data_IF_362862402035
#
_entry.id   IF_362862402035
#
_cell.length_a   1.000
_cell.length_b   1.000
_cell.length_c   1.000
_cell.angle_alpha   90.00
_cell.angle_beta   90.00
_cell.angle_gamma   90.00
#
_symmetry.space_group_name_H-M   'P 1'
#
loop_
_entity.id
_entity.type
_entity.pdbx_description
1 polymer ?
#
# COMPACT_ATOMS: atom_id res chain seq x y z
N UNK A 1 6.50 14.11 -6.63
CA UNK A 1 5.62 14.41 -5.70
C UNK A 1 5.79 13.75 -3.98
N UNK A 2 5.16 14.32 -3.06
CA UNK A 2 6.05 13.41 -1.80
C UNK A 2 4.70 12.98 -1.39
N UNK A 3 5.10 11.78 -0.59
CA UNK A 3 4.00 10.93 0.05
C UNK A 3 4.07 11.66 1.69
N UNK A 4 2.54 11.41 2.25
CA UNK A 4 2.50 11.62 3.74
C UNK A 4 1.87 10.58 4.40
N UNK A 5 2.57 10.43 5.55
CA UNK A 5 2.51 8.92 6.34
C UNK A 5 1.91 9.73 8.04
N UNK A 6 0.53 9.44 8.31
CA UNK A 6 0.54 9.59 9.62
C UNK A 6 -0.03 8.64 10.78
N UNK A 7 1.01 8.69 11.81
CA UNK A 7 0.57 7.46 12.77
C UNK A 7 0.06 7.51 13.39
N UNK A 8 -1.85 6.98 13.73
CA UNK A 8 -2.23 7.26 15.21
C UNK A 8 -1.82 6.65 16.26
N UNK A 9 -1.80 7.09 17.28
CA UNK A 9 -1.57 6.27 18.70
C UNK A 9 -2.24 4.60 18.65
N UNK A 10 -1.07 3.94 19.29
CA UNK A 10 -1.60 2.53 19.14
C UNK A 10 -2.50 2.76 20.58
N UNK A 11 -3.75 1.84 20.39
CA UNK A 11 -4.81 0.96 20.82
C UNK A 11 -4.35 0.17 22.35
N UNK A 12 -5.12 0.31 23.19
CA UNK A 12 -5.06 -0.81 24.23
C UNK A 12 -5.23 -2.28 23.67
N UNK A 13 -6.38 -2.30 22.66
CA UNK A 13 -6.73 -3.18 22.06
C UNK A 13 -5.64 -4.09 21.09
N UNK A 14 -4.71 -3.27 20.71
CA UNK A 14 -3.60 -3.63 19.95
C UNK A 14 -3.77 -3.51 18.18
N UNK A 15 -4.38 -2.17 18.26
CA UNK A 15 -4.95 -1.83 16.83
C UNK A 15 -4.04 -0.05 16.54
N UNK A 16 -3.92 0.07 15.53
CA UNK A 16 -3.58 1.03 15.08
C UNK A 16 -3.59 1.45 13.67
N UNK A 17 -3.56 2.36 13.20
CA UNK A 17 -4.10 3.27 12.19
C UNK A 17 -3.04 4.02 11.48
N UNK A 18 -2.94 4.10 10.44
CA UNK A 18 -1.73 4.76 9.57
C UNK A 18 -2.41 5.27 8.42
N UNK A 19 -2.36 6.65 8.45
CA UNK A 19 -3.09 6.71 7.16
C UNK A 19 -1.51 7.62 5.98
N UNK A 20 -2.04 6.79 4.78
CA UNK A 20 -0.94 6.98 3.65
C UNK A 20 -1.51 7.85 2.82
N UNK A 21 -0.99 9.56 2.27
CA UNK A 21 -1.30 10.02 0.97
C UNK A 21 -0.23 10.26 0.15
N UNK A 22 -1.09 10.65 -0.94
CA UNK A 22 -0.15 10.92 -2.06
C UNK A 22 0.25 10.07 -2.95
N UNK A 23 1.56 10.16 -3.62
CA UNK A 23 1.84 9.10 -4.51
C UNK A 23 2.91 8.26 -3.87
N UNK A 24 3.04 7.04 -3.81
CA UNK A 24 3.65 5.44 -3.70
C UNK A 24 4.44 5.28 -4.95
N UNK A 25 5.33 5.14 -4.77
CA UNK A 25 6.15 4.85 -5.74
C UNK A 25 7.87 4.52 -5.35
N UNK A 26 8.58 4.30 -6.69
CA UNK A 26 9.96 3.62 -6.41
C UNK A 26 10.84 5.08 -5.54
N UNK A 27 10.35 6.43 -5.68
CA UNK A 27 10.72 7.47 -5.07
C UNK A 27 10.70 8.00 -3.60
N UNK A 28 9.36 7.15 -3.35
CA UNK A 28 8.19 6.93 -2.36
C UNK A 28 8.32 6.19 -1.00
N UNK A 29 8.33 5.00 -1.64
CA UNK A 29 8.24 3.62 -1.05
C UNK A 29 8.89 3.29 0.07
N UNK A 30 10.77 4.24 0.32
CA UNK A 30 10.96 4.10 1.41
C UNK A 30 10.82 4.59 2.38
N UNK A 31 10.05 5.80 2.49
CA UNK A 31 9.80 6.75 3.31
C UNK A 31 8.68 6.04 3.79
N UNK A 32 7.83 5.15 3.75
CA UNK A 32 6.82 4.29 4.34
C UNK A 32 7.20 3.10 4.65
N UNK A 33 8.48 2.59 4.26
CA UNK A 33 9.03 1.27 4.58
C UNK A 33 9.47 1.61 6.30
N UNK A 34 9.88 2.92 5.97
CA UNK A 34 11.06 3.23 7.45
C UNK A 34 9.54 3.58 8.73
N UNK A 35 8.54 4.30 7.83
CA UNK A 35 7.38 4.85 9.40
C UNK A 35 6.71 3.19 9.72
N UNK A 36 6.65 2.48 8.59
CA UNK A 36 6.41 1.04 8.75
C UNK A 36 7.26 0.44 9.76
N UNK A 37 8.62 0.36 9.58
CA UNK A 37 9.20 -0.16 10.59
C UNK A 37 9.27 0.27 11.85
N UNK A 38 8.96 1.09 12.66
CA UNK A 38 9.27 2.13 13.64
C UNK A 38 7.56 1.50 14.25
N UNK A 39 6.43 1.61 13.32
CA UNK A 39 4.92 1.20 13.69
C UNK A 39 4.94 -0.14 14.24
N UNK A 40 5.84 -0.97 13.10
CA UNK A 40 5.74 -2.71 13.46
C UNK A 40 7.06 -3.27 14.80
N UNK A 41 7.60 -2.02 14.83
CA UNK A 41 8.44 -2.13 16.68
C UNK A 41 7.51 -2.38 17.53
N UNK A 42 6.86 -1.72 17.67
CA UNK A 42 5.49 -1.66 18.73
C UNK A 42 4.85 -3.12 18.78
N UNK A 43 4.05 -3.35 19.63
CA UNK A 43 3.08 -4.48 20.08
C UNK A 43 1.83 -4.07 19.10
N UNK A 44 1.85 -3.65 17.86
CA UNK A 44 0.92 -3.74 17.40
C UNK A 44 0.11 -5.07 16.46
N UNK A 45 -1.13 -5.07 16.83
CA UNK A 45 -1.55 -6.89 16.54
C UNK A 45 -2.72 -6.55 15.38
N UNK A 46 -3.06 -5.17 15.20
CA UNK A 46 -4.04 -5.15 13.87
C UNK A 46 -3.69 -3.70 13.24
N UNK A 47 -3.38 -3.83 11.87
CA UNK A 47 -2.36 -2.49 11.84
C UNK A 47 -3.59 -2.44 10.71
N UNK A 48 -4.43 -0.90 10.54
CA UNK A 48 -5.32 -0.60 9.16
C UNK A 48 -4.83 0.53 8.60
N UNK A 49 -4.01 0.57 7.49
CA UNK A 49 -3.69 1.12 6.38
C UNK A 49 -5.19 2.07 6.14
N UNK A 50 -5.11 3.26 6.14
CA UNK A 50 -6.19 4.12 5.39
C UNK A 50 -5.71 4.63 3.97
N UNK A 51 -5.79 4.73 3.17
CA UNK A 51 -5.64 5.12 1.77
C UNK A 51 -6.52 5.55 1.30
N UNK A 52 -7.12 6.14 1.76
CA UNK A 52 -8.18 7.36 1.55
C UNK A 52 -7.83 8.53 0.42
N UNK A 53 -6.50 8.83 0.68
CA UNK A 53 -5.72 10.09 -0.02
C UNK A 53 -4.33 9.37 -0.67
N UNK A 54 -4.52 8.44 -0.75
CA UNK A 54 -3.81 7.80 -2.12
C UNK A 54 -4.07 7.77 -2.93
N UNK A 55 -3.42 8.21 -3.81
CA UNK A 55 -3.85 8.26 -5.56
C UNK A 55 -3.18 7.84 -6.43
N UNK A 56 -2.08 6.71 -6.01
CA UNK A 56 -1.13 6.04 -7.06
C UNK A 56 -0.31 4.84 -6.20
N UNK A 57 -0.56 3.79 -6.76
CA UNK A 57 0.72 2.98 -6.04
C UNK A 57 1.31 2.43 -7.51
N UNK A 58 2.67 1.87 -6.85
CA UNK A 58 3.59 1.38 -8.10
C UNK A 58 3.60 0.13 -7.15
N UNK A 59 4.58 -0.61 -8.22
CA UNK A 59 4.73 -2.46 -7.60
C UNK A 59 5.85 -1.96 -6.81
N UNK A 60 6.81 -1.32 -6.42
CA UNK A 60 7.26 -1.07 -5.06
C UNK A 60 6.60 -0.76 -4.03
N UNK A 61 5.42 0.19 -4.15
CA UNK A 61 4.29 0.51 -3.01
C UNK A 61 3.73 -0.55 -2.37
N UNK A 62 3.37 -1.81 -3.52
CA UNK A 62 2.34 -2.72 -3.22
C UNK A 62 3.40 -3.73 -2.50
N UNK A 63 4.83 -3.79 -2.72
CA UNK A 63 5.59 -4.49 -2.07
C UNK A 63 5.85 -4.31 -1.09
N UNK A 64 5.97 -2.99 -0.32
CA UNK A 64 6.07 -2.27 0.81
C UNK A 64 5.39 -2.60 1.54
N UNK A 65 3.52 -2.54 1.31
CA UNK A 65 2.49 -3.33 2.10
C UNK A 65 2.25 -4.75 2.24
N UNK A 66 2.63 -5.21 1.07
CA UNK A 66 2.88 -7.09 1.59
C UNK A 66 3.87 -7.48 2.52
N UNK A 67 5.09 -6.63 2.31
CA UNK A 67 5.91 -7.08 3.64
C UNK A 67 5.86 -6.86 4.83
N UNK A 68 4.94 -5.59 4.88
CA UNK A 68 4.13 -4.98 6.54
C UNK A 68 3.31 -6.24 6.63
N UNK A 69 2.85 -6.71 5.60
CA UNK A 69 1.61 -7.52 5.96
C UNK A 69 2.12 -8.76 6.61
N UNK A 70 2.98 -9.49 5.47
CA UNK A 70 4.16 -10.63 6.15
C UNK A 70 4.46 -10.58 7.65
N UNK A 71 5.06 -9.31 7.89
CA UNK A 71 5.72 -9.63 9.44
C UNK A 71 4.32 -9.66 10.58
N UNK A 72 3.74 -8.99 9.95
CA UNK A 72 2.26 -9.18 10.68
C UNK A 72 2.09 -10.38 10.97
N UNK A 73 1.56 -10.97 9.82
CA UNK A 73 1.25 -12.60 9.84
C UNK A 73 1.84 -12.89 10.95
N UNK A 74 3.41 -13.20 10.32
CA UNK A 74 4.00 -14.00 11.21
C UNK A 74 4.02 -13.65 12.83
N UNK A 75 3.56 -12.69 13.67
CA UNK A 75 3.56 -12.87 14.89
C UNK A 75 1.89 -12.41 15.44
N UNK A 76 1.40 -13.24 14.30
CA UNK A 76 -0.35 -13.74 14.74
C UNK A 76 -0.89 -12.35 14.74
N UNK A 77 -0.66 -11.31 13.91
CA UNK A 77 -1.14 -9.84 13.24
C UNK A 77 -1.65 -10.00 11.95
N UNK A 78 -2.37 -8.68 12.01
CA UNK A 78 -3.68 -8.69 10.94
C UNK A 78 -3.33 -7.60 10.30
N UNK A 79 -3.07 -6.67 8.64
CA UNK A 79 -2.87 -5.93 8.08
C UNK A 79 -4.34 -5.53 7.04
N UNK A 80 -5.22 -4.34 7.42
CA UNK A 80 -6.07 -4.59 6.48
C UNK A 80 -5.89 -3.09 5.81
N UNK A 81 -6.26 -3.49 4.61
CA UNK A 81 -6.45 -1.64 3.59
C UNK A 81 -8.04 -0.94 3.89
N UNK A 82 -7.57 0.14 3.98
CA UNK A 82 -9.34 0.95 4.23
C UNK A 82 -9.38 1.71 3.12
N UNK A 83 -10.06 2.46 3.06
CA UNK A 83 -10.82 3.79 1.78
C UNK A 83 -9.57 3.62 0.69
N UNK A 84 -9.77 2.41 0.00
CA UNK A 84 -8.88 2.68 -1.30
C UNK A 84 -9.49 3.47 -2.17
N UNK A 85 -8.94 4.13 -2.50
CA UNK A 85 -9.62 4.95 -3.94
C UNK A 85 -9.73 3.80 -4.84
N UNK A 86 -10.38 3.73 -6.12
CA UNK A 86 -11.12 2.74 -7.23
C UNK A 86 -9.53 2.20 -8.22
N UNK A 87 -8.56 3.39 -8.22
CA UNK A 87 -7.87 2.79 -9.29
C UNK A 87 -6.03 2.13 -8.42
N UNK A 88 -6.37 2.50 -7.11
CA UNK A 88 -5.73 1.62 -6.00
C UNK A 88 -6.07 0.32 -5.61
N UNK A 89 -7.43 0.22 -5.56
CA UNK A 89 -8.06 -0.61 -5.15
C UNK A 89 -7.77 -1.86 -6.57
N UNK A 90 -7.95 -1.13 -7.64
CA UNK A 90 -7.81 -2.29 -8.72
C UNK A 90 -6.39 -2.83 -8.96
N UNK A 91 -5.71 -1.88 -8.50
CA UNK A 91 -3.90 -2.76 -8.28
C UNK A 91 -3.48 -3.89 -7.08
N UNK A 92 -4.63 -3.03 -5.84
CA UNK A 92 -4.39 -4.62 -4.83
C UNK A 92 -5.10 -5.83 -5.69
N UNK A 93 -6.06 -5.89 -6.43
CA UNK A 93 -7.06 -6.90 -6.39
C UNK A 93 -6.17 -7.46 -7.98
N UNK A 94 -5.09 -6.84 -8.57
CA UNK A 94 -4.72 -7.44 -9.50
C UNK A 94 -3.63 -8.80 -8.73
N UNK A 95 -2.89 -7.66 -7.97
CA UNK A 95 -1.67 -8.37 -7.09
C UNK A 95 -2.19 -9.66 -6.15
N UNK A 96 -3.13 -9.51 -5.92
CA UNK A 96 -3.95 -10.54 -5.06
C UNK A 96 -4.27 -12.12 -6.16
N UNK A 97 -4.45 -11.65 -7.75
CA UNK A 97 -4.75 -13.13 -8.15
C UNK A 97 -3.82 -13.61 -8.44
N UNK A 98 -2.75 -12.34 -9.28
CA UNK A 98 -1.63 -13.45 -9.65
C UNK A 98 -0.09 -12.66 -9.32
N UNK A 99 0.81 -13.04 -8.78
CA UNK A 99 2.01 -12.03 -8.49
C UNK A 99 2.98 -11.48 -9.13
N UNK A 100 2.90 -9.72 -9.71
CA UNK A 100 3.48 -9.51 -10.84
C UNK A 100 4.61 -10.30 -11.11
N UNK A 101 5.34 -10.75 -10.24
CA UNK A 101 6.89 -11.24 -10.84
C UNK A 101 6.29 -12.16 -11.88
N UNK A 102 5.17 -12.91 -11.68
CA UNK A 102 4.86 -14.14 -12.89
C UNK A 102 4.47 -13.67 -14.17
N UNK A 103 4.18 -12.70 -14.16
CA UNK A 103 3.22 -12.08 -15.26
C UNK A 103 4.25 -11.14 -15.95
N UNK A 104 5.21 -10.41 -15.75
CA UNK A 104 6.35 -9.19 -16.12
C UNK A 104 7.46 -10.27 -16.18
N UNK A 105 8.20 -9.48 -16.58
CA UNK A 105 10.23 -9.50 -17.06
C UNK A 105 10.43 -8.89 -15.99
N UNK A 106 10.23 -7.61 -15.58
CA UNK A 106 11.04 -6.57 -15.20
C UNK A 106 9.88 -5.48 -14.73
N UNK A 107 10.34 -4.60 -13.39
CA UNK A 107 10.02 -4.05 -12.87
C UNK A 107 9.28 -2.64 -13.24
N UNK A 108 9.65 -2.36 -14.45
CA UNK A 108 9.83 -1.32 -15.14
C UNK A 108 8.48 -1.36 -16.07
N UNK A 109 8.25 -2.80 -16.45
CA UNK A 109 6.98 -3.39 -17.77
C UNK A 109 5.98 -3.71 -16.48
N UNK A 110 6.42 -3.98 -15.19
CA UNK A 110 4.91 -4.22 -14.32
C UNK A 110 4.56 -2.30 -13.79
N UNK A 111 5.29 -1.75 -13.77
CA UNK A 111 4.69 -0.61 -13.34
C UNK A 111 3.87 0.79 -14.62
N UNK A 112 4.60 0.16 -15.81
CA UNK A 112 4.07 0.86 -16.74
C UNK A 112 2.15 0.27 -17.30
N UNK A 113 2.35 -1.05 -16.71
CA UNK A 113 0.87 -1.98 -16.88
C UNK A 113 -0.08 -0.93 -15.71
N UNK A 114 0.72 -1.28 -14.68
CA UNK A 114 -0.21 -0.17 -13.20
C UNK A 114 -0.38 0.85 -13.86
N UNK A 115 0.53 1.86 -14.16
CA UNK A 115 0.13 3.37 -14.36
C UNK A 115 -0.93 3.32 -15.50
N UNK A 116 -0.70 2.99 -16.43
CA UNK A 116 -1.78 2.33 -17.13
C UNK A 116 -3.33 2.42 -17.01
N UNK A 117 -3.09 1.44 -16.02
CA UNK A 117 -4.93 0.60 -15.63
C UNK A 117 -5.31 1.95 -14.34
N UNK A 118 -4.47 2.54 -13.83
CA UNK A 118 -4.92 3.63 -12.68
C UNK A 118 -5.40 4.86 -13.71
N UNK A 119 -4.28 5.40 -14.63
CA UNK A 119 -5.16 6.60 -15.67
C UNK A 119 -6.54 6.29 -16.16
N UNK A 120 -6.30 5.07 -16.71
CA UNK A 120 -7.65 4.68 -17.34
C UNK A 120 -9.17 4.63 -16.67
N UNK A 121 -8.90 4.23 -15.20
CA UNK A 121 -9.90 3.88 -14.34
C UNK A 121 -10.36 5.71 -13.70
N UNK A 122 -8.86 6.57 -13.44
CA UNK A 122 -9.07 7.85 -13.55
C UNK A 122 -9.82 8.58 -14.28
N UNK A 123 -9.71 8.40 -15.49
CA UNK A 123 -10.34 9.05 -16.95
C UNK A 123 -11.82 8.65 -16.44
N UNK A 124 -12.43 6.99 -16.40
CA UNK A 124 -13.81 6.17 -16.37
C UNK A 124 -14.62 7.14 -15.07
N UNK A 125 -13.97 7.40 -14.39
CA UNK A 125 -14.53 7.97 -13.24
C UNK A 125 -14.87 9.32 -13.41
N UNK A 126 -14.83 9.94 -14.46
CA UNK A 126 -14.91 11.24 -14.92
C UNK A 126 -16.28 11.19 -16.18
N UNK A 127 -16.60 9.66 -16.08
CA UNK A 127 -17.73 9.99 -16.87
C UNK A 127 -18.78 9.56 -16.39
#
# INVERSE_FOLDING_TARGET
>A
MAISVRIHSLLPNGSQRVEVGGRLDTHTYGELDDRLTLVLAAKVQSLVLDLAQLDYVSSAGVRSIFRARKLLAARGGTLVLANTQPQVQKVFDIVKAVPLSEIFRSVEEADAYLDRIQKKILANDED
#
